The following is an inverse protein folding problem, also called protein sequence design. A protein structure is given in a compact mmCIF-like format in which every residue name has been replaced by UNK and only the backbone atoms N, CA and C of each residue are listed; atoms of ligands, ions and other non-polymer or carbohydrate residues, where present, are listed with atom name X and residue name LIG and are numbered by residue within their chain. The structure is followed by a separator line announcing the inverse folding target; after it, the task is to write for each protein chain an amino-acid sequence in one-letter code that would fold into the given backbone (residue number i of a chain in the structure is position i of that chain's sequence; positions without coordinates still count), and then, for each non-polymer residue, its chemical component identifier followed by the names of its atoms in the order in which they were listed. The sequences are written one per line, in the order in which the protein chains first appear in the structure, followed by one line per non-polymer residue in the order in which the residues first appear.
data_IF_714201987228
#
_entry.id   IF_714201987228
#
_cell.length_a   1.000
_cell.length_b   1.000
_cell.length_c   1.000
_cell.angle_alpha   90.00
_cell.angle_beta   90.00
_cell.angle_gamma   90.00
#
_symmetry.space_group_name_H-M   'P 1'
#
loop_
_entity.id
_entity.type
_entity.pdbx_description
1 polymer ?
#
# COMPACT_ATOMS: atom_id res chain seq x y z
N UNK A 1 -7.04 -6.52 -7.96
CA UNK A 1 -7.21 -5.97 -6.90
C UNK A 1 -6.51 -6.83 -5.57
N UNK A 2 -6.03 -6.06 -4.72
CA UNK A 2 -5.06 -6.53 -3.56
C UNK A 2 -6.56 -7.43 -3.02
N UNK A 3 -5.51 -8.35 -1.64
CA UNK A 3 -6.67 -9.19 -0.81
C UNK A 3 -7.17 -8.04 0.36
N UNK A 4 -6.46 -7.40 0.82
CA UNK A 4 -7.47 -6.37 1.33
C UNK A 4 -7.90 -5.32 0.87
N UNK A 5 -7.88 -4.72 -0.18
CA UNK A 5 -8.95 -4.17 -0.93
C UNK A 5 -10.02 -4.72 -1.01
N UNK A 6 -10.64 -6.30 -1.58
CA UNK A 6 -11.27 -6.88 -1.54
C UNK A 6 -11.92 -7.12 -0.49
N UNK A 7 -11.48 -7.44 0.93
CA UNK A 7 -11.97 -7.25 2.37
C UNK A 7 -12.64 -6.31 2.41
N UNK A 8 -12.10 -4.65 2.07
CA UNK A 8 -12.53 -3.59 2.81
C UNK A 8 -13.82 -3.28 1.33
N UNK A 9 -14.73 -4.01 0.49
CA UNK A 9 -15.43 -3.82 -0.18
C UNK A 9 -16.06 -4.54 0.31
N UNK A 10 -16.05 -5.88 0.53
CA UNK A 10 -16.95 -6.49 1.40
C UNK A 10 -17.79 -6.08 2.41
N UNK A 11 -16.20 -5.57 3.40
CA UNK A 11 -16.75 -4.95 4.54
C UNK A 11 -17.97 -3.74 4.42
N UNK A 12 -17.90 -2.95 3.50
CA UNK A 12 -18.02 -1.91 3.58
C UNK A 12 -19.74 -1.99 2.42
N UNK A 13 -19.65 -2.86 2.34
CA UNK A 13 -21.10 -3.40 1.38
C UNK A 13 -20.83 -2.64 0.08
N UNK A 14 -19.52 -2.22 -0.27
CA UNK A 14 -19.22 -1.51 -1.92
C UNK A 14 -19.58 -2.31 -2.71
N UNK A 15 -18.89 -3.32 -2.79
CA UNK A 15 -18.58 -4.81 -3.36
C UNK A 15 -19.51 -5.81 -2.93
N UNK A 16 -20.46 -6.61 -3.28
CA UNK A 16 -20.39 -8.15 -3.13
C UNK A 16 -20.35 -8.83 -4.02
N UNK A 17 -19.51 -9.40 -4.46
CA UNK A 17 -19.28 -10.58 -5.46
C UNK A 17 -19.60 -11.70 -4.43
N UNK A 18 -19.78 -12.82 -5.72
CA UNK A 18 -20.64 -14.29 -4.59
C UNK A 18 -19.23 -15.25 -4.24
N UNK A 19 -18.37 -14.77 -4.71
CA UNK A 19 -16.66 -15.06 -4.25
C UNK A 19 -15.50 -14.15 -4.31
N UNK A 20 -15.10 -14.57 -2.80
CA UNK A 20 -13.95 -14.16 -2.34
C UNK A 20 -12.55 -15.13 -2.48
N UNK A 21 -11.70 -14.77 -2.94
CA UNK A 21 -10.08 -15.50 -3.22
C UNK A 21 -9.01 -14.80 -2.24
N UNK A 22 -8.77 -14.69 -1.48
CA UNK A 22 -7.47 -13.60 -1.21
C UNK A 22 -6.57 -14.85 -1.06
N UNK A 23 -4.74 -14.23 -1.18
CA UNK A 23 -3.93 -15.10 -1.10
C UNK A 23 -3.48 -15.91 0.08
N UNK A 24 -4.21 -15.57 0.90
CA UNK A 24 -3.95 -16.38 2.56
C UNK A 24 -5.44 -15.94 3.15
N UNK A 25 -5.89 -16.91 4.22
CA UNK A 25 -7.08 -16.43 5.33
C UNK A 25 -6.76 -15.37 5.97
N UNK A 26 -5.98 -14.31 5.86
CA UNK A 26 -5.70 -13.31 7.14
C UNK A 26 -6.61 -12.06 6.95
N UNK A 27 -6.91 -11.70 5.51
CA UNK A 27 -7.82 -10.70 5.43
C UNK A 27 -9.38 -11.53 5.53
N UNK A 28 -9.66 -12.60 5.20
CA UNK A 28 -11.01 -13.30 5.38
C UNK A 28 -11.59 -13.43 7.00
N UNK A 29 -10.42 -14.03 7.52
CA UNK A 29 -10.69 -13.68 9.20
C UNK A 29 -10.50 -12.22 9.78
N UNK A 30 -10.07 -11.34 9.06
CA UNK A 30 -10.55 -9.85 9.58
C UNK A 30 -11.56 -9.19 9.12
N UNK A 31 -12.13 -9.87 7.91
CA UNK A 31 -13.73 -9.30 7.35
C UNK A 31 -14.31 -10.00 8.05
N UNK A 32 -14.65 -11.12 8.36
CA UNK A 32 -15.28 -12.03 9.36
C UNK A 32 -16.04 -11.51 10.66
N UNK A 33 -14.48 -11.03 11.56
CA UNK A 33 -14.93 -10.65 12.88
C UNK A 33 -14.97 -8.92 12.74
N UNK A 34 -15.00 -8.35 11.56
CA UNK A 34 -15.41 -7.18 11.52
C UNK A 34 -17.20 -6.59 10.68
N UNK A 35 -17.63 -7.99 10.42
CA UNK A 35 -18.89 -8.05 10.43
C UNK A 35 -19.31 -8.76 8.62
N UNK A 36 -18.31 -9.01 8.48
CA UNK A 36 -18.29 -9.45 6.95
C UNK A 36 -19.15 -11.11 7.08
N UNK A 37 -20.24 -11.78 6.34
CA UNK A 37 -20.22 -12.69 6.59
C UNK A 37 -19.98 -13.80 5.31
N UNK A 38 -19.20 -14.55 5.29
CA UNK A 38 -18.13 -15.13 4.65
C UNK A 38 -17.98 -16.47 5.16
N UNK A 39 -18.35 -17.71 3.92
CA UNK A 39 -17.91 -19.59 4.45
C UNK A 39 -16.73 -19.79 3.35
N UNK A 40 -16.19 -20.40 4.36
CA UNK A 40 -15.23 -20.98 3.77
C UNK A 40 -15.81 -22.59 2.69
N UNK A 41 -15.61 -22.33 1.57
CA UNK A 41 -15.81 -23.53 0.17
C UNK A 41 -14.66 -24.34 0.04
N UNK A 42 -14.00 -23.52 0.41
CA UNK A 42 -12.50 -24.60 -0.17
C UNK A 42 -11.00 -23.99 0.16
N UNK A 43 -10.50 -24.74 1.30
CA UNK A 43 -9.53 -24.38 2.23
C UNK A 43 -7.81 -24.19 1.08
N UNK A 44 -8.04 -24.46 0.23
CA UNK A 44 -6.73 -24.26 -0.69
C UNK A 44 -7.33 -24.63 -1.93
N UNK A 45 -7.13 -23.49 -3.22
CA UNK A 45 -7.63 -23.53 -4.60
C UNK A 45 -5.94 -24.53 -5.30
N UNK A 46 -5.04 -23.39 -4.66
CA UNK A 46 -3.88 -23.46 -5.22
C UNK A 46 -2.44 -23.20 -4.27
N UNK A 47 -1.29 -23.86 -4.53
CA UNK A 47 -0.57 -23.57 -3.34
C UNK A 47 0.39 -22.97 -3.78
N UNK A 48 0.84 -21.77 -2.78
CA UNK A 48 1.67 -20.93 -3.06
C UNK A 48 1.95 -20.50 -1.65
N UNK A 49 3.32 -19.52 -1.54
CA UNK A 49 4.28 -19.60 -0.29
C UNK A 49 4.55 -18.07 -0.43
N UNK A 50 4.87 -17.38 0.34
CA UNK A 50 5.66 -15.85 0.99
C UNK A 50 6.76 -16.61 1.50
N UNK A 51 7.89 -15.38 0.54
CA UNK A 51 9.08 -16.00 0.99
C UNK A 51 9.67 -13.87 1.02
N UNK A 52 10.98 -14.25 1.22
CA UNK A 52 11.76 -12.91 1.32
C UNK A 52 13.18 -13.48 0.04
N UNK A 53 12.90 -12.76 -0.52
CA UNK A 53 14.04 -12.45 -2.08
C UNK A 53 15.05 -11.73 -1.81
N UNK A 54 16.19 -12.55 -1.45
CA UNK A 54 17.79 -12.02 -0.73
C UNK A 54 18.89 -12.01 -1.96
N UNK A 55 19.32 -11.09 -2.20
CA UNK A 55 20.53 -11.36 -3.44
C UNK A 55 21.31 -12.49 -2.96
N UNK A 56 21.72 -12.95 -4.18
CA UNK A 56 22.45 -13.92 -4.31
C UNK A 56 24.13 -13.71 -3.77
N UNK A 57 24.51 -14.22 -3.47
CA UNK A 57 26.07 -14.66 -2.51
C UNK A 57 25.68 -14.22 -1.10
N UNK A 58 24.44 -13.82 -0.60
CA UNK A 58 24.21 -13.03 0.82
C UNK A 58 24.69 -14.54 1.89
N UNK A 59 24.65 -14.27 2.97
CA UNK A 59 24.70 -15.21 3.88
C UNK A 59 23.22 -15.54 5.07
N UNK A 60 22.62 -14.61 4.51
CA UNK A 60 21.40 -15.02 4.81
C UNK A 60 21.00 -16.20 4.17
N UNK A 61 19.97 -17.69 5.53
CA UNK A 61 19.55 -18.87 5.49
C UNK A 61 18.53 -18.50 6.12
N UNK A 62 17.65 -17.52 6.44
CA UNK A 62 16.57 -17.73 7.25
C UNK A 62 16.16 -16.75 7.20
N UNK A 63 14.62 -16.28 7.55
CA UNK A 63 14.13 -15.08 7.76
C UNK A 63 14.47 -14.42 8.66
N UNK A 64 14.98 -15.12 10.25
CA UNK A 64 15.41 -14.20 11.09
C UNK A 64 16.57 -13.70 11.11
N UNK A 65 17.63 -14.51 10.47
CA UNK A 65 18.84 -13.71 9.90
C UNK A 65 18.50 -12.06 8.98
N UNK A 66 17.54 -12.51 8.20
CA UNK A 66 16.91 -10.99 7.31
C UNK A 66 16.46 -9.74 8.43
N UNK A 67 15.64 -10.36 9.49
CA UNK A 67 15.37 -9.21 10.49
C UNK A 67 16.13 -9.32 11.66
N UNK A 68 17.25 -9.79 11.71
CA UNK A 68 18.10 -9.04 12.47
C UNK A 68 18.96 -8.51 11.52
N UNK A 69 19.35 -8.42 10.49
CA UNK A 69 20.31 -7.75 9.82
C UNK A 69 19.05 -6.52 9.22
N UNK A 70 17.84 -6.56 9.15
CA UNK A 70 17.05 -5.05 9.12
C UNK A 70 17.22 -4.67 10.42
N UNK A 71 16.80 -4.83 12.08
CA UNK A 71 17.08 -4.47 12.98
C UNK A 71 17.99 -3.64 13.28
N UNK A 72 19.47 -4.47 12.31
CA UNK A 72 20.76 -3.93 12.63
C UNK A 72 21.18 -2.51 11.43
N UNK A 73 20.04 -2.51 10.85
CA UNK A 73 20.37 -1.36 9.54
C UNK A 73 21.15 -1.69 8.44
N UNK A 74 21.90 -2.85 8.40
CA UNK A 74 23.05 -3.38 7.67
C UNK A 74 22.34 -3.80 6.18
N UNK A 75 21.11 -3.63 5.75
CA UNK A 75 20.97 -4.10 4.72
C UNK A 75 19.58 -3.17 3.86
N UNK A 76 19.32 -2.53 3.35
CA UNK A 76 17.62 -2.00 2.72
C UNK A 76 17.09 -3.38 2.03
N UNK A 77 16.03 -3.36 2.83
CA UNK A 77 14.45 -4.35 2.75
C UNK A 77 13.64 -3.08 2.69
N UNK A 78 12.41 -4.37 1.41
CA UNK A 78 11.41 -3.34 1.60
C UNK A 78 10.18 -4.51 1.67
N UNK A 79 8.77 -4.27 1.87
CA UNK A 79 7.53 -4.99 2.01
C UNK A 79 6.65 -4.83 1.36
N UNK A 80 5.28 -4.70 1.24
CA UNK A 80 4.77 -4.21 0.81
C UNK A 80 3.63 -3.88 1.70
N UNK A 81 2.72 -3.30 1.91
CA UNK A 81 1.66 -2.38 3.24
C UNK A 81 1.00 -3.47 3.56
N UNK A 82 0.73 -3.83 4.95
CA UNK A 82 0.26 -4.96 5.62
C UNK A 82 -0.97 -4.51 5.44
N UNK A 83 -1.80 -3.14 5.42
CA UNK A 83 -2.91 -2.91 5.29
C UNK A 83 -3.86 -3.13 3.90
N UNK A 84 -2.76 -3.55 3.17
CA UNK A 84 -3.44 -4.22 1.40
C UNK A 84 -3.33 -5.44 1.19
N UNK A 85 -1.81 -5.60 1.24
CA UNK A 85 -1.70 -6.56 0.74
C UNK A 85 -1.41 -8.31 2.11
N UNK A 86 -1.59 -9.38 1.57
CA UNK A 86 -1.56 -10.50 2.28
C UNK A 86 -0.49 -10.46 2.53
N UNK A 87 1.08 -10.73 1.70
CA UNK A 87 1.96 -11.07 1.92
C UNK A 87 2.69 -9.92 2.80
N UNK A 88 2.49 -8.57 3.13
CA UNK A 88 2.84 -8.05 4.12
C UNK A 88 2.27 -7.89 4.95
N UNK A 89 0.91 -8.56 5.38
CA UNK A 89 0.45 -8.49 6.56
C UNK A 89 1.25 -10.05 7.11
N UNK A 90 1.32 -10.97 6.31
CA UNK A 90 1.83 -12.27 6.88
C UNK A 90 3.45 -12.05 7.27
N UNK A 91 4.28 -10.91 6.69
CA UNK A 91 5.18 -10.60 7.69
C UNK A 91 5.27 -9.53 8.81
N UNK A 92 4.24 -8.94 8.54
CA UNK A 92 3.81 -8.25 9.72
C UNK A 92 3.53 -9.36 10.95
N UNK A 93 2.56 -10.27 10.72
CA UNK A 93 2.14 -11.12 11.82
C UNK A 93 3.68 -12.18 12.28
N UNK A 94 3.97 -12.03 11.53
CA UNK A 94 5.34 -13.14 11.22
C UNK A 94 6.22 -12.51 12.55
N UNK A 95 6.54 -10.95 12.07
CA UNK A 95 7.28 -10.64 13.12
C UNK A 95 6.95 -10.24 14.56
N UNK A 96 5.72 -10.08 14.57
CA UNK A 96 5.38 -10.20 15.86
C UNK A 96 5.00 -11.48 16.50
N UNK A 97 4.56 -12.33 15.77
CA UNK A 97 4.39 -13.94 16.81
C UNK A 97 5.83 -14.63 16.78
N UNK A 98 6.52 -13.91 16.15
CA UNK A 98 7.82 -14.94 16.80
C UNK A 98 8.72 -14.24 17.96
N UNK A 99 8.29 -12.94 18.31
CA UNK A 99 8.75 -12.43 19.61
C UNK A 99 7.94 -13.07 20.87
N UNK A 100 6.69 -12.85 20.45
CA UNK A 100 5.80 -13.34 21.86
C UNK A 100 4.32 -13.78 20.97
N UNK A 101 4.02 -15.41 21.28
CA UNK A 101 2.31 -15.81 20.75
C UNK A 101 1.25 -14.46 20.83
N UNK A 102 1.14 -13.49 22.12
CA UNK A 102 0.34 -12.38 22.31
C UNK A 102 1.22 -11.42 21.19
N UNK A 103 0.64 -10.66 20.17
CA UNK A 103 0.64 -9.51 19.45
C UNK A 103 0.67 -8.63 19.56
N UNK A 104 0.06 -8.20 21.05
CA UNK A 104 -0.22 -7.22 21.62
C UNK A 104 1.29 -6.93 23.05
N UNK A 105 1.42 -8.15 23.23
CA UNK A 105 3.18 -7.83 24.36
C UNK A 105 3.43 -6.65 23.75
N UNK A 106 4.41 -6.08 25.13
CA UNK A 106 5.36 -5.27 24.83
C UNK A 106 6.00 -5.59 24.04
N UNK A 107 6.81 -6.90 24.05
CA UNK A 107 7.89 -7.79 23.54
C UNK A 107 7.64 -7.43 21.73
N UNK A 108 6.28 -8.39 21.48
CA UNK A 108 6.08 -8.24 20.10
C UNK A 108 5.84 -6.66 19.46
N UNK A 109 5.19 -5.86 20.11
CA UNK A 109 5.13 -4.54 19.77
C UNK A 109 6.58 -3.78 19.91
N UNK A 110 7.73 -4.06 20.83
CA UNK A 110 8.55 -3.49 20.65
C UNK A 110 9.42 -4.14 19.37
N UNK A 111 9.67 -5.82 19.40
CA UNK A 111 10.16 -6.20 17.94
C UNK A 111 9.95 -5.79 16.78
N UNK A 112 8.41 -5.50 16.52
CA UNK A 112 7.95 -4.92 15.08
C UNK A 112 8.64 -3.46 14.95
N UNK A 113 8.75 -2.55 16.37
CA UNK A 113 9.05 -0.90 16.05
C UNK A 113 10.13 -0.91 15.50
N UNK A 114 11.59 -1.98 16.15
CA UNK A 114 13.00 -1.71 16.26
C UNK A 114 13.04 -2.36 14.71
N UNK A 115 12.13 -3.50 14.23
CA UNK A 115 12.76 -3.61 12.97
C UNK A 115 12.21 -2.80 11.61
N UNK A 116 10.81 -2.34 11.77
CA UNK A 116 10.24 -1.47 11.00
C UNK A 116 10.86 0.06 10.80
N UNK A 117 11.79 0.69 11.92
CA UNK A 117 12.49 1.86 12.26
C UNK A 117 13.60 2.08 11.03
N UNK A 118 14.36 0.81 10.66
CA UNK A 118 15.13 0.29 9.59
C UNK A 118 14.83 -0.04 8.35
N UNK A 119 13.41 -0.14 8.07
CA UNK A 119 12.49 -0.40 6.68
C UNK A 119 12.73 1.32 6.28
N UNK A 120 13.54 1.12 4.84
CA UNK A 120 13.74 2.13 4.35
C UNK A 120 12.51 2.29 3.12
N UNK A 121 11.52 1.32 2.92
CA UNK A 121 10.89 1.30 1.99
C UNK A 121 9.93 0.26 1.87
N UNK A 122 8.10 0.88 1.91
CA UNK A 122 7.06 -0.21 2.35
C UNK A 122 5.83 0.11 0.55
N UNK A 123 6.21 -0.50 0.12
CA UNK A 123 5.48 -0.57 -1.09
C UNK A 123 3.98 -1.12 -0.93
N UNK A 124 3.30 0.05 -1.91
CA UNK A 124 1.95 0.25 -2.11
C UNK A 124 1.75 -1.54 -3.08
N UNK A 125 2.12 -1.93 -3.69
CA UNK A 125 2.44 -2.97 -4.62
C UNK A 125 3.37 -4.04 -4.74
N UNK A 126 3.02 -4.90 -4.82
CA UNK A 126 4.35 -6.03 -5.73
C UNK A 126 5.15 -5.85 -6.77
N UNK A 127 4.16 -4.76 -7.51
CA UNK A 127 4.64 -4.31 -9.02
C UNK A 127 6.25 -3.37 -8.67
N UNK A 128 5.28 -2.36 -7.71
CA UNK A 128 6.61 -1.12 -7.34
C UNK A 128 7.42 -1.70 -6.70
N UNK A 129 7.20 -2.44 -5.62
CA UNK A 129 8.23 -3.55 -5.07
C UNK A 129 9.55 -3.87 -6.17
N UNK A 130 9.17 -4.71 -6.69
CA UNK A 130 9.75 -4.86 -7.91
C UNK A 130 10.67 -4.14 -9.05
N UNK A 131 9.95 -3.50 -9.06
CA UNK A 131 10.60 -1.52 -10.02
C UNK A 131 11.93 -1.32 -8.93
N UNK A 132 11.31 -1.04 -7.87
CA UNK A 132 12.63 -0.82 -7.06
C UNK A 132 14.00 -1.82 -6.43
N UNK A 133 13.30 -3.17 -6.52
CA UNK A 133 14.65 -4.42 -7.03
C UNK A 133 15.21 -3.76 -8.12
N UNK A 134 14.72 -4.34 -9.18
CA UNK A 134 15.37 -3.62 -10.39
C UNK A 134 16.20 -2.60 -10.22
N UNK A 135 15.84 -1.33 -10.07
CA UNK A 135 16.81 -0.74 -10.11
C UNK A 135 18.01 -0.54 -8.65
N UNK A 136 18.35 -1.54 -8.04
CA UNK A 136 19.15 -2.26 -7.38
C UNK A 136 19.21 -1.47 -5.95
N UNK A 137 18.27 -0.32 -5.54
CA UNK A 137 17.90 0.19 -4.11
C UNK A 137 17.53 -1.03 -2.92
N UNK A 138 17.36 -2.29 -3.48
CA UNK A 138 17.13 -3.02 -2.23
C UNK A 138 18.06 -4.02 -2.34
N UNK A 139 18.10 -4.67 -0.92
CA UNK A 139 18.88 -6.13 -1.28
C UNK A 139 18.13 -6.98 -0.45
N UNK A 140 17.49 -6.47 -0.13
CA UNK A 140 16.41 -8.23 0.09
C UNK A 140 14.83 -7.21 -0.23
N UNK A 141 14.08 -7.90 -0.21
CA UNK A 141 12.34 -7.56 -0.68
C UNK A 141 11.78 -8.84 -0.53
N UNK A 142 9.88 -8.41 -0.14
CA UNK A 142 9.17 -9.36 0.52
C UNK A 142 8.52 -10.20 -1.12
N UNK A 143 8.35 -11.31 -1.44
CA UNK A 143 7.62 -11.71 -2.51
C UNK A 143 6.95 -12.81 -2.04
N UNK A 144 6.46 -13.67 -3.36
CA UNK A 144 5.75 -14.23 -3.47
C UNK A 144 6.66 -15.59 -4.64
N UNK A 145 6.17 -17.17 -3.90
CA UNK A 145 7.34 -17.93 -4.99
C UNK A 145 6.52 -18.15 -6.11
N UNK A 146 5.57 -17.63 -6.93
CA UNK A 146 4.70 -17.39 -7.89
C UNK A 146 5.44 -16.74 -8.65
N UNK A 147 5.62 -15.37 -7.85
CA UNK A 147 6.11 -14.28 -8.99
C UNK A 147 7.73 -14.29 -8.94
N UNK A 148 8.10 -15.44 -7.95
CA UNK A 148 9.63 -15.39 -8.27
C UNK A 148 10.03 -16.43 -9.20
N UNK A 149 8.98 -17.71 -9.12
CA UNK A 149 9.29 -18.47 -10.03
C UNK A 149 9.09 -17.88 -11.85
N UNK A 150 8.66 -17.75 -11.84
CA UNK A 150 7.94 -16.50 -13.42
C UNK A 150 8.80 -15.82 -13.80
N UNK A 151 9.43 -14.81 -12.95
CA UNK A 151 10.95 -13.97 -12.92
C UNK A 151 12.22 -14.11 -13.34
N UNK A 152 12.57 -14.52 -14.47
CA UNK A 152 13.95 -14.46 -14.86
C UNK A 152 15.09 -13.88 -14.17
N UNK A 153 14.64 -12.33 -13.97
CA UNK A 153 15.08 -11.47 -13.85
C UNK A 153 15.58 -11.83 -11.98
N UNK A 154 14.29 -11.82 -11.35
CA UNK A 154 14.74 -12.23 -9.72
C UNK A 154 15.27 -13.35 -9.21
N UNK A 155 15.02 -14.65 -10.65
CA UNK A 155 15.63 -16.07 -10.46
C UNK A 155 17.33 -15.64 -10.87
N UNK A 156 17.80 -14.75 -11.52
CA UNK A 156 19.03 -14.45 -11.57
C UNK A 156 19.70 -13.85 -10.17
N UNK A 157 19.19 -12.66 -9.80
CA UNK A 157 19.59 -11.67 -9.20
C UNK A 157 19.14 -12.64 -7.48
N UNK A 158 18.41 -13.57 -7.11
CA UNK A 158 17.99 -13.30 -5.93
C UNK A 158 17.61 -14.95 -5.73
N UNK A 159 17.91 -15.03 -4.31
CA UNK A 159 17.64 -16.54 -3.62
C UNK A 159 15.95 -16.61 -2.84
N UNK A 160 15.34 -17.36 -2.92
CA UNK A 160 13.82 -17.67 -2.24
C UNK A 160 13.90 -18.06 -0.15
N UNK A 161 13.76 -16.97 0.32
CA UNK A 161 13.59 -17.73 1.84
C UNK A 161 12.26 -17.61 1.94
N UNK A 162 11.52 -18.57 2.38
CA UNK A 162 10.11 -18.58 2.62
C UNK A 162 10.02 -18.62 4.39
N UNK A 163 8.50 -18.20 4.50
CA UNK A 163 8.09 -17.40 5.86
C UNK A 163 7.04 -17.41 6.26
N UNK A 164 6.00 -17.68 7.00
CA UNK A 164 4.28 -17.09 7.97
C UNK A 164 3.99 -18.12 7.30
N UNK A 165 2.66 -17.92 7.01
CA UNK A 165 1.52 -18.68 6.92
C UNK A 165 1.90 -19.01 5.45
N UNK A 166 1.30 -20.05 4.69
CA UNK A 166 1.24 -20.53 3.60
C UNK A 166 0.01 -19.62 2.56
N UNK A 167 0.45 -19.11 1.26
CA UNK A 167 -0.58 -18.54 0.59
C UNK A 167 -1.50 -19.25 -0.28
N UNK A 168 -1.94 -20.33 0.37
CA UNK A 168 -3.02 -21.45 -0.29
C UNK A 168 -4.23 -20.86 -1.03
N UNK A 169 -4.46 -19.63 -1.19
CA UNK A 169 -5.42 -19.01 -1.79
C UNK A 169 -6.91 -19.60 -1.52
N UNK A 170 -7.23 -19.56 -0.03
CA UNK A 170 -8.61 -20.01 0.16
C UNK A 170 -9.77 -19.58 -0.80
N UNK A 171 -11.16 -19.75 -0.60
CA UNK A 171 -12.12 -20.04 -1.12
C UNK A 171 -12.89 -19.70 -0.24
N UNK A 172 -14.18 -17.99 -0.46
CA UNK A 172 -15.03 -17.67 0.30
C UNK A 172 -15.90 -17.27 -0.86
N UNK A 173 -17.59 -18.49 -0.47
CA UNK A 173 -18.83 -17.26 -0.67
C UNK A 173 -18.83 -16.27 0.09
N UNK A 174 -19.53 -15.00 -0.18
CA UNK A 174 -19.87 -13.76 0.24
C UNK A 174 -21.59 -13.85 0.30
N UNK A 175 -21.82 -14.19 1.93
CA UNK A 175 -23.19 -14.09 2.03
C UNK A 175 -23.77 -13.01 1.96
N UNK A 176 -24.57 -12.71 1.24
CA UNK A 176 -25.26 -11.31 1.12
C UNK A 176 -26.93 -11.37 0.66
N UNK A 177 -27.84 -10.76 1.16
CA UNK A 177 -29.36 -11.34 0.55
C UNK A 177 -29.54 -12.66 0.59
N UNK A 178 -30.62 -12.99 -0.31
CA UNK A 178 -31.25 -14.35 -0.10
C UNK A 178 -30.65 -15.32 -1.05
N UNK A 179 -29.75 -16.11 -0.67
CA UNK A 179 -29.05 -17.12 -1.43
C UNK A 179 -29.95 -18.26 -2.31
N UNK A 180 -30.16 -17.68 -3.69
CA UNK A 180 -30.89 -18.72 -4.42
C UNK A 180 -30.43 -20.43 -4.98
N UNK A 181 -31.06 -21.03 -5.21
CA UNK A 181 -30.20 -21.69 -5.50
C UNK A 181 -29.20 -22.05 -6.81
N UNK A 182 -29.54 -21.25 -7.78
CA UNK A 182 -28.68 -20.68 -8.75
C UNK A 182 -27.86 -20.11 -8.46
N UNK A 183 -27.57 -19.60 -7.81
CA UNK A 183 -26.46 -18.74 -7.11
C UNK A 183 -25.70 -20.06 -6.60
N UNK A 184 -25.64 -21.48 -6.13
CA UNK A 184 -25.36 -22.22 -4.96
C UNK A 184 -24.52 -23.08 -6.13
N UNK A 185 -25.51 -23.15 -6.81
CA UNK A 185 -25.60 -24.40 -8.08
C UNK A 185 -24.13 -23.38 -9.00
N UNK A 186 -23.88 -22.39 -9.22
CA UNK A 186 -22.81 -21.39 -9.79
C UNK A 186 -21.47 -21.01 -9.16
N UNK A 187 -21.86 -21.33 -8.08
CA UNK A 187 -20.48 -21.64 -6.93
C UNK A 187 -19.85 -22.74 -6.53
N UNK A 188 -20.64 -23.80 -7.07
CA UNK A 188 -20.39 -25.14 -6.96
C UNK A 188 -19.80 -25.44 -8.11
N UNK A 189 -20.23 -25.10 -9.05
CA UNK A 189 -19.57 -25.42 -10.63
C UNK A 189 -18.01 -24.82 -10.65
N UNK A 190 -18.02 -23.35 -10.40
CA UNK A 190 -17.09 -22.48 -10.33
C UNK A 190 -15.57 -23.38 -9.53
N UNK A 191 -16.61 -23.61 -8.44
CA UNK A 191 -15.38 -24.78 -7.47
C UNK A 191 -14.39 -25.67 -8.13
N UNK A 192 -15.53 -26.96 -8.64
CA UNK A 192 -15.19 -28.02 -9.58
C UNK A 192 -14.28 -27.55 -10.70
N UNK A 193 -15.03 -26.65 -11.66
CA UNK A 193 -14.10 -25.89 -12.06
C UNK A 193 -12.27 -25.75 -12.06
N UNK A 194 -12.43 -24.82 -11.10
CA UNK A 194 -10.63 -24.81 -10.51
C UNK A 194 -10.03 -25.36 -9.51
N UNK A 195 -10.85 -26.70 -8.87
CA UNK A 195 -10.67 -28.19 -8.33
C UNK A 195 -10.28 -29.11 -9.57
N UNK A 196 -10.37 -28.80 -10.62
CA UNK A 196 -10.37 -30.07 -11.94
C UNK A 196 -8.72 -30.17 -12.51
N UNK A 197 -8.46 -31.43 -12.64
CA UNK A 197 -7.10 -32.06 -12.64
C UNK A 197 -6.31 -30.58 -13.87
N UNK A 198 -7.35 -30.43 -14.69
CA UNK A 198 -7.06 -29.25 -16.04
C UNK A 198 -6.70 -28.41 -15.51
N UNK A 199 -7.24 -27.59 -14.24
CA UNK A 199 -6.72 -26.01 -14.03
C UNK A 199 -5.68 -26.19 -12.41
N UNK A 200 -5.81 -27.65 -11.84
CA UNK A 200 -4.62 -27.52 -11.13
C UNK A 200 -3.43 -27.72 -11.70
N UNK A 201 -3.02 -28.61 -13.20
CA UNK A 201 -2.12 -28.46 -13.81
C UNK A 201 -1.53 -27.26 -14.39
N UNK A 202 -2.85 -26.17 -14.95
CA UNK A 202 -2.54 -25.03 -15.43
C UNK A 202 -1.57 -24.46 -14.08
N UNK A 203 -2.22 -24.12 -13.55
CA UNK A 203 -1.87 -23.13 -12.16
C UNK A 203 -0.46 -24.14 -11.65
N UNK A 204 -0.03 -25.09 -11.69
CA UNK A 204 1.64 -25.37 -11.67
C UNK A 204 2.33 -25.17 -12.89
N UNK A 205 1.91 -25.09 -13.80
CA UNK A 205 2.51 -24.98 -15.08
C UNK A 205 3.28 -23.14 -14.55
N UNK A 206 2.01 -22.20 -14.52
CA UNK A 206 2.48 -20.83 -13.77
C UNK A 206 3.09 -20.63 -12.35
N UNK A 207 3.73 -22.03 -11.77
CA UNK A 207 4.12 -21.59 -10.57
C UNK A 207 3.48 -21.79 -9.43
N UNK A 208 2.15 -22.18 -9.60
CA UNK A 208 1.86 -22.53 -8.09
C UNK A 208 1.80 -23.71 -7.75
N UNK A 209 1.23 -24.49 -6.53
CA UNK A 209 1.65 -25.77 -6.45
C UNK A 209 3.47 -26.19 -6.49
N UNK A 210 3.86 -25.24 -5.85
CA UNK A 210 5.52 -25.74 -5.63
C UNK A 210 5.88 -25.33 -4.33
N UNK A 211 6.99 -25.51 -3.68
CA UNK A 211 7.37 -25.04 -2.52
C UNK A 211 6.40 -25.77 -1.39
N UNK A 212 5.91 -26.71 -1.65
CA UNK A 212 4.99 -27.62 -0.34
C UNK A 212 5.82 -28.19 0.47
N UNK A 213 6.88 -28.13 0.89
CA UNK A 213 7.63 -28.44 1.92
C UNK A 213 7.79 -27.00 3.12
N UNK A 214 7.33 -26.38 2.79
CA UNK A 214 6.79 -25.09 3.64
C UNK A 214 5.77 -25.25 4.43
N UNK A 215 6.08 -25.08 5.61
CA UNK A 215 4.73 -25.08 6.64
C UNK A 215 4.40 -24.05 7.37
N UNK A 216 3.17 -23.56 7.66
CA UNK A 216 2.61 -22.30 7.79
C UNK A 216 3.51 -22.37 9.53
N UNK A 217 4.01 -21.26 9.59
CA UNK A 217 4.99 -20.96 10.92
C UNK A 217 4.38 -20.45 12.31
N UNK A 218 3.09 -19.77 12.45
CA UNK A 218 2.53 -19.44 13.11
C UNK A 218 0.81 -19.96 12.76
N UNK A 219 0.24 -19.56 14.16
CA UNK A 219 -1.27 -19.66 13.96
C UNK A 219 -2.18 -18.43 14.33
N UNK A 220 -3.40 -17.70 13.95
CA UNK A 220 -3.76 -16.21 14.36
C UNK A 220 -5.00 -16.58 14.56
N UNK A 221 -6.02 -15.39 15.03
CA UNK A 221 -7.27 -15.27 14.37
C UNK A 221 -7.69 -13.89 13.75
N UNK A 222 -8.65 -13.67 13.41
CA UNK A 222 -9.00 -12.48 12.57
C UNK A 222 -9.04 -11.28 14.06
N UNK A 223 -9.21 -11.67 15.27
CA UNK A 223 -8.67 -10.41 16.18
C UNK A 223 -7.74 -10.14 16.78
N UNK A 224 -6.37 -11.10 16.02
CA UNK A 224 -5.04 -10.66 16.31
C UNK A 224 -4.89 -10.02 15.12
N UNK A 225 -5.42 -10.84 14.03
CA UNK A 225 -5.39 -9.56 12.87
C UNK A 225 -5.44 -8.32 12.67
N UNK A 226 -6.52 -8.23 13.65
CA UNK A 226 -6.94 -6.97 13.60
C UNK A 226 -6.21 -5.73 14.34
N UNK A 227 -5.64 -6.46 15.85
CA UNK A 227 -4.80 -6.26 16.59
C UNK A 227 -3.57 -5.50 16.11
N UNK A 228 -2.93 -6.74 15.00
CA UNK A 228 -1.56 -6.40 14.33
C UNK A 228 -1.57 -4.93 13.56
N UNK A 229 -2.76 -5.01 12.80
CA UNK A 229 -3.07 -3.72 11.55
C UNK A 229 -3.09 -2.50 12.47
N UNK A 230 -3.22 -2.14 13.59
CA UNK A 230 -3.83 -1.09 14.67
C UNK A 230 -2.20 -1.25 15.32
N UNK A 231 -1.26 -2.11 15.36
CA UNK A 231 0.14 -1.83 16.16
C UNK A 231 0.31 -1.33 14.92
N UNK A 232 0.63 -1.99 13.34
CA UNK A 232 1.03 -1.33 12.63
C UNK A 232 1.19 0.20 12.75
N UNK A 233 -0.52 0.71 11.84
CA UNK A 233 -0.68 1.97 11.99
C UNK A 233 0.09 2.82 13.29
N UNK A 234 -0.18 2.24 14.14
CA UNK A 234 0.19 3.22 15.53
C UNK A 234 1.98 3.08 15.63
N UNK A 235 2.86 2.32 14.73
CA UNK A 235 4.25 2.46 15.23
C UNK A 235 4.57 2.39 13.31
N UNK A 236 4.06 2.49 12.40
CA UNK A 236 4.56 2.74 10.58
C UNK A 236 5.87 3.77 10.33
N UNK A 237 5.24 4.67 11.30
CA UNK A 237 6.45 5.77 10.67
C UNK A 237 7.66 6.04 11.43
N UNK A 238 7.70 4.69 12.51
CA UNK A 238 8.81 4.46 13.66
C UNK A 238 9.34 5.19 14.71
N UNK A 239 7.91 5.95 14.78
CA UNK A 239 8.24 7.10 15.91
C UNK A 239 8.49 8.28 14.95
N UNK A 240 9.03 8.56 13.96
CA UNK A 240 9.85 9.29 13.61
C UNK A 240 8.12 10.14 12.72
N UNK A 241 7.93 11.43 13.07
CA UNK A 241 7.12 12.27 12.10
C UNK A 241 7.16 12.90 10.70
N UNK A 242 5.72 12.17 10.33
CA UNK A 242 6.18 12.75 8.07
C UNK A 242 5.00 14.33 8.66
N UNK A 243 6.05 14.90 7.67
CA UNK A 243 5.92 16.11 7.24
C UNK A 243 5.31 16.39 5.74
N UNK A 244 3.76 16.17 5.28
CA UNK A 244 3.16 15.65 4.19
C UNK A 244 3.29 17.22 3.65
N UNK A 245 3.17 17.50 1.97
CA UNK A 245 2.20 18.46 1.57
C UNK A 245 0.95 17.71 0.77
N UNK A 246 -0.21 18.30 0.51
CA UNK A 246 -0.97 17.80 -0.14
C UNK A 246 -1.41 18.80 -1.34
N UNK A 247 -0.56 18.51 -2.69
CA UNK A 247 -1.33 19.05 -3.66
C UNK A 247 -1.98 18.80 -4.50
N UNK A 248 -3.28 19.52 -4.18
CA UNK A 248 -4.18 19.36 -4.83
C UNK A 248 -4.82 20.04 -6.32
N UNK A 249 -4.87 19.03 -7.29
CA UNK A 249 -5.45 19.94 -8.97
C UNK A 249 -6.97 20.36 -8.47
N UNK A 250 -6.48 21.52 -8.99
CA UNK A 250 -8.36 22.33 -9.26
C UNK A 250 -8.19 23.10 -10.69
N UNK A 251 -7.53 22.54 -11.63
CA UNK A 251 -7.65 22.75 -12.97
C UNK A 251 -9.21 22.48 -13.94
N UNK A 252 -9.15 23.39 -14.61
CA UNK A 252 -11.19 23.25 -15.66
C UNK A 252 -10.91 21.72 -15.39
N UNK A 253 -10.68 20.77 -16.15
CA UNK A 253 -11.20 19.21 -16.07
C UNK A 253 -11.02 18.56 -14.78
N UNK A 254 -10.79 18.58 -13.58
CA UNK A 254 -11.29 18.81 -12.41
C UNK A 254 -12.50 18.85 -12.50
N UNK A 255 -13.06 19.68 -12.95
CA UNK A 255 -14.31 20.29 -12.54
C UNK A 255 -16.00 19.07 -12.78
N UNK A 256 -16.41 18.91 -11.58
CA UNK A 256 -17.57 18.18 -11.35
C UNK A 256 -17.16 17.17 -10.78
N UNK A 257 -17.18 15.75 -11.51
CA UNK A 257 -16.73 14.50 -10.13
C UNK A 257 -15.38 14.79 -9.95
N UNK A 258 -14.52 14.54 -11.01
CA UNK A 258 -13.29 14.52 -10.46
C UNK A 258 -12.16 14.99 -8.83
N UNK A 259 -12.97 16.66 -9.00
CA UNK A 259 -13.10 17.23 -7.60
C UNK A 259 -14.10 16.94 -6.96
N UNK A 260 -15.08 16.39 -7.03
CA UNK A 260 -16.12 15.74 -5.62
C UNK A 260 -15.26 14.66 -5.53
N UNK A 261 -14.39 13.12 -5.87
CA UNK A 261 -13.94 12.57 -5.38
C UNK A 261 -12.58 12.87 -4.65
N UNK A 262 -11.86 13.80 -4.90
CA UNK A 262 -10.88 14.25 -4.34
C UNK A 262 -10.86 14.58 -3.37
N UNK A 263 -11.81 15.93 -2.70
CA UNK A 263 -12.14 16.27 -1.44
C UNK A 263 -13.06 15.46 -0.69
N UNK A 264 -14.04 13.83 -1.62
CA UNK A 264 -13.89 13.34 -0.23
C UNK A 264 -12.77 12.36 0.10
N UNK A 265 -12.29 11.95 -0.87
CA UNK A 265 -11.08 11.16 -0.47
C UNK A 265 -10.12 11.80 0.29
N UNK A 266 -9.60 13.04 0.14
CA UNK A 266 -9.18 13.74 1.40
C UNK A 266 -9.48 13.87 2.96
N UNK A 267 -11.16 14.23 3.07
CA UNK A 267 -11.87 14.29 3.64
C UNK A 267 -11.89 13.04 4.30
N UNK A 268 -12.22 11.76 4.07
CA UNK A 268 -12.28 9.91 4.69
C UNK A 268 -10.83 9.89 4.63
N UNK A 269 -9.78 10.29 4.30
CA UNK A 269 -8.22 9.77 4.00
C UNK A 269 -8.06 10.35 5.78
N UNK A 270 -8.08 11.82 6.42
CA UNK A 270 -8.06 12.61 7.48
C UNK A 270 -7.89 11.26 8.73
N UNK A 271 -8.30 10.48 8.56
CA UNK A 271 -8.63 9.34 9.74
C UNK A 271 -7.55 8.50 9.97
N UNK A 272 -6.99 8.47 9.04
CA UNK A 272 -6.05 7.41 8.82
C UNK A 272 -4.38 8.15 9.11
N UNK A 273 -3.96 9.23 9.40
CA UNK A 273 -3.34 9.92 9.23
C UNK A 273 -3.35 10.34 10.92
N UNK A 274 -1.72 10.03 11.27
CA UNK A 274 -1.96 9.64 12.90
C UNK A 274 -1.29 11.64 12.91
N UNK A 275 -1.88 11.56 14.49
CA UNK A 275 -2.09 13.26 15.42
C UNK A 275 -0.65 13.53 15.36
N UNK A 276 0.53 12.88 15.54
CA UNK A 276 1.96 13.48 15.69
C UNK A 276 2.75 13.79 13.97
N UNK A 277 2.19 13.50 12.77
CA UNK A 277 2.47 13.78 11.49
C UNK A 277 2.03 15.65 11.15
N UNK A 278 2.51 16.48 10.36
CA UNK A 278 2.68 17.55 10.06
C UNK A 278 2.18 17.57 8.88
N UNK A 279 0.86 17.82 8.69
CA UNK A 279 -0.03 17.57 7.03
C UNK A 279 -0.32 19.48 6.68
N UNK A 280 0.07 19.88 5.68
CA UNK A 280 -0.40 20.62 4.69
C UNK A 280 -1.19 20.92 3.37
N UNK A 281 -2.11 21.75 2.86
CA UNK A 281 -2.43 21.67 1.70
C UNK A 281 -2.59 22.77 0.41
N UNK A 282 -1.95 22.65 -0.46
CA UNK A 282 -1.66 23.57 -1.34
C UNK A 282 -2.70 23.31 -2.77
N UNK A 283 -3.61 23.98 -3.49
CA UNK A 283 -4.21 23.97 -4.29
C UNK A 283 -3.60 24.47 -5.40
N UNK A 284 -3.69 24.08 -6.78
CA UNK A 284 -3.29 24.45 -7.99
C UNK A 284 -4.15 24.53 -9.13
N UNK A 285 -4.13 25.60 -10.20
CA UNK A 285 -4.85 25.88 -11.34
C UNK A 285 -3.84 26.53 -12.38
N UNK A 286 -3.68 27.64 -12.26
CA UNK A 286 -3.18 28.56 -13.41
C UNK A 286 -2.33 29.50 -12.07
N UNK A 287 -2.97 29.31 -10.82
CA UNK A 287 -2.14 30.16 -9.30
C UNK A 287 -2.00 28.82 -8.31
N UNK A 288 -0.98 29.05 -8.20
CA UNK A 288 -1.00 28.11 -6.78
C UNK A 288 -1.40 28.62 -5.54
N UNK A 289 -1.86 28.45 -4.21
CA UNK A 289 -2.57 28.75 -3.53
C UNK A 289 -1.96 27.86 -2.40
N UNK A 290 -1.30 28.17 -0.89
CA UNK A 290 -1.31 27.30 0.41
C UNK A 290 -1.90 27.86 0.84
N UNK A 291 -3.64 26.42 1.14
CA UNK A 291 -4.60 26.40 1.84
C UNK A 291 -4.60 26.47 2.69
N UNK A 292 -3.63 25.73 3.56
CA UNK A 292 -3.82 25.18 5.25
C UNK A 292 -1.67 25.05 4.92
N UNK A 293 -0.89 26.05 5.88
CA UNK A 293 0.67 25.88 6.18
C UNK A 293 0.24 24.06 6.57
N UNK A 294 1.85 23.72 6.89
CA UNK A 294 2.20 22.51 7.49
C UNK A 294 2.03 22.53 8.54
N UNK A 295 1.86 22.04 9.46
CA UNK A 295 1.65 22.39 10.94
C UNK A 295 1.18 20.89 11.54
N UNK A 296 1.17 20.49 12.62
CA UNK A 296 1.13 19.61 13.40
C UNK A 296 -0.21 18.87 13.50
N UNK A 297 -0.91 17.53 13.17
CA UNK A 297 -1.57 17.01 12.92
C UNK A 297 -3.20 17.13 13.95
N UNK A 298 -3.19 18.04 14.63
CA UNK A 298 -3.96 18.12 15.77
C UNK A 298 -5.25 18.37 15.23
N UNK A 299 -6.85 18.30 16.80
CA UNK A 299 -7.62 18.92 16.28
C UNK A 299 -7.86 19.83 15.40
N UNK A 300 -7.43 21.22 15.61
CA UNK A 300 -7.19 22.45 14.87
C UNK A 300 -6.62 22.30 13.61
N UNK A 301 -5.53 21.56 13.55
CA UNK A 301 -5.41 21.59 11.83
C UNK A 301 -6.03 20.84 11.43
N UNK A 302 -6.45 19.49 11.44
CA UNK A 302 -7.71 18.66 10.98
C UNK A 302 -8.87 19.73 10.60
N UNK A 303 -9.49 20.65 11.65
CA UNK A 303 -10.10 21.34 11.26
C UNK A 303 -9.51 22.36 10.04
N UNK A 304 -8.88 23.19 10.21
CA UNK A 304 -8.21 23.88 8.58
C UNK A 304 -8.37 23.00 7.42
N UNK A 305 -7.64 21.81 7.86
CA UNK A 305 -7.30 20.72 6.69
C UNK A 305 -8.61 20.94 6.16
N UNK A 306 -9.94 20.51 6.82
CA UNK A 306 -11.42 20.25 6.31
C UNK A 306 -11.65 21.58 5.89
N UNK A 307 -11.80 22.75 6.28
CA UNK A 307 -11.73 23.72 5.74
C UNK A 307 -11.07 24.10 4.48
N UNK A 308 -9.95 23.93 4.52
CA UNK A 308 -9.18 23.98 3.14
C UNK A 308 -9.68 22.78 1.67
N UNK A 309 -10.20 22.08 2.46
CA UNK A 309 -10.72 21.28 1.81
C UNK A 309 -12.08 21.47 0.64
N UNK A 310 -13.13 22.06 1.87
CA UNK A 310 -13.87 22.47 1.13
C UNK A 310 -14.15 23.93 0.51
N UNK A 311 -13.13 24.83 0.58
CA UNK A 311 -12.67 25.69 -0.57
C UNK A 311 -12.34 25.36 -1.75
N UNK A 312 -11.84 24.22 -2.18
CA UNK A 312 -11.13 24.02 -3.43
C UNK A 312 -12.16 24.13 -4.43
N UNK A 313 -12.00 24.33 -5.53
CA UNK A 313 -13.27 24.74 -6.91
C UNK A 313 -12.04 25.41 -7.95
N UNK A 314 -12.89 24.09 -8.98
CA UNK A 314 -12.19 23.67 -10.20
C UNK A 314 -12.08 25.24 -11.14
N UNK A 315 -11.08 25.53 -11.92
CA UNK A 315 -11.04 26.08 -13.14
C UNK A 315 -9.53 26.64 -13.24
N UNK A 316 -9.54 27.03 -14.45
CA UNK A 316 -8.00 27.33 -15.07
C UNK A 316 -7.02 26.45 -15.57
N UNK A 317 -5.80 26.40 -15.71
CA UNK A 317 -4.89 25.24 -16.12
C UNK A 317 -4.45 24.52 -14.79
N UNK A 318 -2.90 23.91 -15.58
CA UNK A 318 -3.12 23.23 -14.84
C UNK A 318 -1.46 23.25 -14.56
N UNK A 319 -0.78 23.86 -13.43
CA UNK A 319 0.46 24.55 -13.26
C UNK A 319 1.21 23.05 -12.04
N UNK A 320 1.09 22.19 -12.41
CA UNK A 320 1.51 21.31 -11.63
C UNK A 320 2.50 20.90 -11.10
N UNK A 321 3.50 21.08 -11.93
CA UNK A 321 5.63 21.27 -11.33
C UNK A 321 5.20 22.40 -10.87
N UNK A 322 5.11 23.32 -11.21
CA UNK A 322 5.24 24.38 -10.34
C UNK A 322 4.58 24.53 -9.09
N UNK A 323 3.59 23.79 -8.91
CA UNK A 323 3.07 23.47 -7.60
C UNK A 323 3.98 22.38 -6.40
N UNK A 324 4.53 21.33 -7.25
CA UNK A 324 5.18 20.78 -6.38
C UNK A 324 6.68 21.47 -6.36
N UNK A 325 6.97 22.59 -6.92
CA UNK A 325 8.22 22.70 -6.34
C UNK A 325 7.50 23.97 -5.21
N UNK A 326 6.66 24.32 -5.04
CA UNK A 326 5.87 25.13 -4.14
C UNK A 326 6.17 24.31 -2.96
N UNK A 327 5.58 23.17 -2.75
CA UNK A 327 5.55 22.10 -1.83
C UNK A 327 7.12 21.32 -1.22
N UNK A 328 7.97 21.22 -1.95
CA UNK A 328 9.14 20.90 -2.18
C UNK A 328 10.03 22.22 -1.10
N UNK A 329 9.97 23.07 -1.43
CA UNK A 329 10.03 24.37 -0.74
C UNK A 329 9.40 24.84 0.61
N UNK A 330 8.25 24.61 0.60
CA UNK A 330 7.46 24.66 2.27
C UNK A 330 8.34 23.10 2.87
N UNK A 331 8.32 22.16 2.57
CA UNK A 331 9.18 20.98 2.90
C UNK A 331 10.66 21.25 3.19
N UNK A 332 11.39 22.07 2.51
CA UNK A 332 12.82 22.70 2.97
C UNK A 332 12.84 23.18 4.02
N UNK A 333 11.81 24.04 3.85
CA UNK A 333 12.20 25.17 5.18
C UNK A 333 11.48 25.23 6.55
N UNK A 334 10.07 23.98 6.07
CA UNK A 334 9.54 23.34 7.60
C UNK A 334 10.92 22.33 8.22
N UNK A 335 11.49 21.82 7.51
CA UNK A 335 12.63 20.54 8.12
C UNK A 335 13.52 21.29 8.50
N UNK A 336 13.93 22.74 8.40
CA UNK A 336 14.99 23.57 9.14
C UNK A 336 14.90 23.56 10.57
N UNK A 337 13.44 23.75 10.87
CA UNK A 337 13.17 23.80 12.41
C UNK A 337 12.71 22.56 12.74
N UNK A 338 11.91 21.35 11.91
CA UNK A 338 11.87 19.79 12.28
C UNK A 338 12.84 19.25 12.03
N UNK A 339 14.04 19.41 12.10
CA UNK A 339 15.25 18.44 11.29
C UNK A 339 15.25 16.45 11.56
N UNK A 340 14.00 16.07 12.33
CA UNK A 340 13.83 14.98 12.48
C UNK A 340 12.35 14.15 11.57
N UNK A 341 11.84 15.40 10.47
CA UNK A 341 10.67 14.78 10.37
C UNK A 341 10.75 14.30 8.82
N UNK A 342 10.46 13.14 8.60
CA UNK A 342 10.39 12.95 7.09
C UNK A 342 9.84 13.82 6.02
N UNK A 343 10.03 14.22 5.17
CA UNK A 343 9.25 15.07 4.22
C UNK A 343 8.94 13.80 3.16
N UNK A 344 7.13 14.54 2.53
CA UNK A 344 6.31 13.67 1.63
C UNK A 344 5.52 14.71 0.71
N UNK A 345 5.65 14.33 -0.36
CA UNK A 345 4.31 14.86 -1.50
C UNK A 345 3.69 14.26 -1.46
N UNK A 346 2.61 14.62 -1.96
CA UNK A 346 1.19 14.07 -2.46
C UNK A 346 1.00 14.67 -3.35
N UNK A 347 0.83 14.40 -4.51
CA UNK A 347 0.18 15.18 -5.76
C UNK A 347 -1.24 14.39 -6.25
N UNK A 348 -2.37 15.12 -6.22
CA UNK A 348 -3.00 14.52 -6.78
C UNK A 348 -3.90 15.40 -8.10
N UNK A 349 -4.03 14.83 -9.20
CA UNK A 349 -4.40 15.49 -10.50
C UNK A 349 -4.92 14.36 -11.28
N UNK A 350 -5.90 14.85 -12.40
CA UNK A 350 -5.97 13.77 -13.32
C UNK A 350 -4.54 14.00 -14.48
N UNK A 351 -3.52 14.67 -14.31
CA UNK A 351 -2.14 13.99 -15.05
C UNK A 351 -1.81 15.57 -15.72
N UNK A 352 -3.09 16.05 -16.45
CA UNK A 352 -2.55 16.93 -18.23
C UNK A 352 -1.85 18.37 -17.18
N UNK A 353 -0.69 18.11 -17.16
CA UNK A 353 0.53 19.30 -16.59
C UNK A 353 0.36 20.21 -17.90
N UNK A 354 -0.07 21.86 -17.91
CA UNK A 354 0.32 22.70 -19.05
C UNK A 354 0.93 24.19 -18.30
N UNK A 355 1.57 24.05 -17.45
CA UNK A 355 2.45 24.82 -17.02
C UNK A 355 3.47 25.59 -17.68
N UNK A 356 4.47 26.58 -17.34
CA UNK A 356 5.49 26.98 -17.43
C UNK A 356 6.86 26.32 -18.05
N UNK A 357 6.99 25.41 -16.66
CA UNK A 357 7.70 24.67 -16.13
C UNK A 357 7.24 23.12 -16.63
N UNK A 358 8.53 22.44 -16.73
CA UNK A 358 8.05 20.51 -17.73
C UNK A 358 9.36 19.78 -16.46
N UNK A 359 8.65 18.54 -16.43
CA UNK A 359 9.61 17.51 -15.64
C UNK A 359 11.04 17.57 -16.07
N UNK A 360 11.27 17.73 -17.58
CA UNK A 360 12.91 18.22 -17.30
C UNK A 360 13.68 19.31 -16.42
N UNK A 361 12.98 20.36 -16.13
CA UNK A 361 13.59 21.71 -15.82
C UNK A 361 13.33 21.35 -14.54
N UNK A 362 12.16 20.84 -13.54
CA UNK A 362 11.89 20.43 -12.26
C UNK A 362 13.04 18.84 -11.67
N UNK A 363 13.01 17.95 -12.56
CA UNK A 363 13.95 16.95 -12.30
C UNK A 363 15.38 17.08 -11.53
N UNK A 364 15.85 17.99 -11.62
CA UNK A 364 17.48 18.19 -11.12
C UNK A 364 17.11 18.61 -9.36
N UNK A 365 16.02 19.21 -9.55
CA UNK A 365 15.67 20.35 -8.29
C UNK A 365 14.82 18.96 -7.07
N UNK A 366 13.80 18.53 -7.76
CA UNK A 366 13.42 17.25 -7.12
C UNK A 366 14.10 16.13 -6.56
N UNK A 367 15.50 15.51 -7.59
CA UNK A 367 16.39 14.92 -6.93
C UNK A 367 17.49 15.52 -5.83
N UNK A 368 17.92 16.70 -6.01
CA UNK A 368 18.57 17.12 -5.28
C UNK A 368 17.67 17.41 -3.84
N UNK A 369 16.73 17.59 -3.41
CA UNK A 369 15.68 17.60 -1.99
C UNK A 369 15.40 16.29 -2.00
N UNK A 370 15.58 15.27 -2.43
CA UNK A 370 15.41 13.97 -2.16
C UNK A 370 14.49 13.71 -1.37
N UNK A 371 12.77 14.63 -1.21
CA UNK A 371 11.62 14.57 -1.25
C UNK A 371 11.07 13.38 -2.17
N UNK A 372 10.26 12.56 -1.36
CA UNK A 372 9.51 11.34 -2.38
C UNK A 372 8.25 12.33 -2.63
N UNK A 373 7.90 12.12 -3.76
CA UNK A 373 6.65 12.96 -4.46
C UNK A 373 5.40 11.31 -5.17
N UNK A 374 4.79 10.94 -4.38
CA UNK A 374 3.81 10.28 -4.83
C UNK A 374 2.64 10.74 -5.59
N UNK A 375 2.48 10.31 -6.31
CA UNK A 375 1.13 10.76 -7.89
C UNK A 375 -0.26 10.23 -7.54
N UNK A 376 -1.16 10.60 -7.27
CA UNK A 376 -2.43 10.14 -7.82
C UNK A 376 -3.81 10.23 -8.72
N UNK A 377 -3.48 9.61 -9.72
CA UNK A 377 -4.44 9.55 -11.12
C UNK A 377 -5.95 9.89 -10.91
N UNK A 378 -6.96 11.09 -11.20
CA UNK A 378 -8.03 10.76 -10.80
C UNK A 378 -9.08 10.35 -11.62
N UNK A 379 -8.78 9.91 -12.83
CA UNK A 379 -9.44 9.92 -14.00
C UNK A 379 -9.17 8.80 -14.97
N UNK A 380 -10.02 7.49 -16.05
CA UNK A 380 -9.62 6.79 -16.45
C UNK A 380 -8.48 7.18 -17.14
N UNK A 381 -8.81 8.24 -17.53
CA UNK A 381 -7.88 9.46 -19.02
C UNK A 381 -7.05 9.72 -18.35
N UNK A 382 -6.50 9.90 -17.08
CA UNK A 382 -5.42 10.74 -16.21
C UNK A 382 -4.20 9.99 -17.12
N UNK A 383 -2.89 11.31 -17.64
CA UNK A 383 -2.01 10.71 -18.16
C UNK A 383 -0.99 10.37 -16.45
N UNK A 384 -1.34 9.14 -16.54
CA UNK A 384 -1.02 7.79 -15.83
C UNK A 384 0.76 8.17 -15.97
N UNK A 385 1.39 8.20 -17.38
CA UNK A 385 3.08 8.06 -17.42
C UNK A 385 3.53 9.19 -17.19
N UNK A 386 2.97 10.64 -17.39
CA UNK A 386 3.59 11.56 -16.95
C UNK A 386 3.10 12.01 -15.15
N UNK A 387 2.32 12.15 -14.75
CA UNK A 387 2.30 11.50 -13.37
C UNK A 387 3.28 10.61 -12.86
N UNK A 388 3.95 9.67 -13.75
CA UNK A 388 4.87 7.89 -13.04
C UNK A 388 6.15 9.09 -13.63
N UNK A 389 6.15 9.55 -14.11
CA UNK A 389 7.71 9.85 -14.60
C UNK A 389 7.52 10.99 -13.68
N UNK A 390 7.28 11.82 -12.66
CA UNK A 390 7.20 12.78 -11.72
C UNK A 390 7.57 11.80 -10.62
N UNK A 391 6.85 10.32 -10.00
CA UNK A 391 7.33 9.94 -8.96
C UNK A 391 8.32 8.82 -8.86
N UNK A 392 8.70 8.63 -10.01
CA UNK A 392 9.29 7.72 -10.43
C UNK A 392 11.26 8.70 -10.11
N UNK A 393 11.10 10.22 -9.78
CA UNK A 393 12.69 10.39 -9.78
C UNK A 393 12.93 10.43 -8.78
N UNK A 394 12.19 10.20 -7.48
CA UNK A 394 13.04 9.60 -6.33
C UNK A 394 12.22 8.05 -5.60
N UNK A 395 11.89 7.75 -6.32
CA UNK A 395 11.47 6.18 -6.08
C UNK A 395 9.77 6.15 -5.67
N UNK A 396 9.42 7.19 -5.30
CA UNK A 396 8.24 7.24 -5.36
C UNK A 396 7.34 6.45 -6.07
N UNK A 397 5.95 6.56 -5.30
CA UNK A 397 4.65 5.57 -6.03
C UNK A 397 3.76 6.44 -7.12
N UNK A 398 3.56 5.83 -8.05
CA UNK A 398 2.26 6.42 -8.74
C UNK A 398 0.91 5.28 -8.75
N UNK A 399 -0.40 6.02 -8.92
CA UNK A 399 -1.40 5.06 -8.58
C UNK A 399 -2.42 5.73 -9.84
N UNK A 400 -3.00 5.02 -10.21
CA UNK A 400 -3.86 4.99 -10.96
C UNK A 400 -5.53 5.02 -10.28
N UNK A 401 -6.60 5.96 -10.22
CA UNK A 401 -7.86 5.18 -9.11
C UNK A 401 -9.19 5.92 -9.93
N UNK A 402 -9.73 5.13 -10.21
CA UNK A 402 -11.06 5.14 -11.07
C UNK A 402 -11.94 5.83 -9.97
N UNK A 403 -12.88 6.57 -10.41
CA UNK A 403 -14.28 7.40 -9.45
C UNK A 403 -14.78 6.35 -8.50
N UNK A 404 -14.67 4.72 -8.62
CA UNK A 404 -15.27 4.51 -7.84
C UNK A 404 -14.63 3.97 -6.63
N UNK A 405 -12.92 3.48 -6.80
CA UNK A 405 -11.93 2.56 -5.91
C UNK A 405 -11.11 4.33 -5.73
N UNK A 406 -11.09 5.19 -5.66
CA UNK A 406 -9.98 6.12 -5.43
C UNK A 406 -9.82 6.70 -3.93
N UNK A 407 -10.89 6.70 -3.44
CA UNK A 407 -11.27 6.90 -1.82
C UNK A 407 -10.47 5.41 -1.10
N UNK A 408 -10.34 4.17 -1.46
CA UNK A 408 -10.11 3.19 -0.96
C UNK A 408 -8.43 3.38 -1.56
N UNK A 409 -7.69 3.27 -2.66
CA UNK A 409 -6.41 3.47 -2.92
C UNK A 409 -5.72 4.37 -2.02
N UNK A 410 -6.31 5.57 -1.86
CA UNK A 410 -5.67 6.82 -0.88
C UNK A 410 -5.73 6.52 0.29
N UNK A 411 -6.96 6.25 1.00
CA UNK A 411 -6.84 5.09 2.41
C UNK A 411 -5.16 4.09 2.33
N UNK A 412 -5.15 3.41 1.39
CA UNK A 412 -4.42 2.34 1.48
C UNK A 412 -2.99 3.28 0.95
N UNK A 413 -2.65 4.24 0.35
CA UNK A 413 -1.39 4.92 0.44
C UNK A 413 -1.24 5.96 1.77
N UNK A 414 -1.96 6.26 2.60
CA UNK A 414 -2.02 6.88 3.69
C UNK A 414 -1.91 6.01 4.62
N UNK A 415 -2.10 4.84 4.76
CA UNK A 415 -2.06 3.78 6.10
C UNK A 415 -0.28 3.39 5.43
N UNK A 416 0.03 3.63 4.63
CA UNK A 416 1.33 3.24 4.16
C UNK A 416 2.29 4.05 4.53
N UNK A 417 1.87 5.28 4.02
CA UNK A 417 3.51 6.75 4.50
C UNK A 417 2.50 7.39 5.73
N UNK A 418 1.43 7.72 5.97
CA UNK A 418 1.12 8.48 7.12
C UNK A 418 0.41 7.65 7.92
#
# INVERSE_FOLDING_TARGET
MSSGLGADYIRSGKYLPDLYTPSNSLFADLAQVTGADLTEIESRLVGNTSGVLVKKNSDFKTIEDVIRAVKSGSINFGYTNPQTSATGLNLLMYVLKSADEDVSSEAAVNAFTEFNNNVPYVAYTTQQMRDSAGNGSLDVMVSEYQVYINSKDLKKAYDFIPFGIRNDNPLYAVNYGSADDEKKEGIACVKEFLMSAEAQKLASEYGFNQKEDHKSSYETTGLEVSEALQIYKDNKDGGTPIAASFVADCSGSMSGEPLYQLKQSLSNGMRYINSDNYIGLISYDNKITVEVPINKFDVTQKSYFQGGIDKLSAGGSTFTYEAVCVALKELKEFKKDHPDVKPIVFVLSDGYANGNLTIDKIKGAVKEEQIPVYTIGYTEEADTEELKKLSDINEAASMSADSDDVVYKIKGLFNSQL
#
